data_IF_431843256739
#
_entry.id   IF_431843256739
#
_cell.length_a   1.000
_cell.length_b   1.000
_cell.length_c   1.000
_cell.angle_alpha   90.00
_cell.angle_beta   90.00
_cell.angle_gamma   90.00
#
_symmetry.space_group_name_H-M   'P 1'
#
loop_
_entity.id
_entity.type
_entity.pdbx_description
1 polymer ?
#
# COMPACT_ATOMS: atom_id res chain seq x y z
N UNK A 1 25.89 23.49 -7.18
CA UNK A 1 25.23 23.03 -6.10
C UNK A 1 26.13 22.50 -5.24
N UNK A 2 26.44 23.06 -3.78
CA UNK A 2 26.92 22.02 -2.72
C UNK A 2 26.22 21.00 -2.26
N UNK A 3 26.50 19.77 -2.60
CA UNK A 3 26.23 18.72 -2.36
C UNK A 3 26.04 18.55 -0.42
N UNK A 4 24.81 18.58 -0.37
CA UNK A 4 24.85 17.55 0.87
C UNK A 4 25.61 16.77 1.84
N UNK A 5 26.12 16.87 3.02
CA UNK A 5 26.89 16.06 3.67
C UNK A 5 25.98 14.95 3.68
N UNK A 6 27.07 13.53 3.13
CA UNK A 6 25.83 12.40 4.25
C UNK A 6 25.43 12.31 5.38
N UNK A 7 24.48 12.32 6.60
CA UNK A 7 24.02 12.20 7.43
C UNK A 7 24.24 11.05 7.77
N UNK A 8 25.21 10.06 8.53
CA UNK A 8 25.63 9.01 8.92
C UNK A 8 24.97 8.45 10.12
N UNK A 9 23.52 8.10 10.38
CA UNK A 9 23.34 7.88 11.45
C UNK A 9 22.39 6.39 11.01
N UNK A 10 22.90 5.02 11.76
CA UNK A 10 22.36 3.84 10.85
C UNK A 10 20.96 3.87 11.47
N UNK A 11 20.81 4.46 12.44
CA UNK A 11 19.48 4.49 13.17
C UNK A 11 18.17 5.03 12.42
N UNK A 12 18.74 6.20 12.02
CA UNK A 12 17.88 7.25 11.24
C UNK A 12 17.39 6.61 9.70
N UNK A 13 18.73 5.64 9.01
CA UNK A 13 18.01 5.19 7.90
C UNK A 13 17.22 3.92 8.70
N UNK A 14 17.01 3.54 9.95
CA UNK A 14 16.01 2.35 10.02
C UNK A 14 14.92 2.95 10.50
N UNK A 15 14.88 3.89 10.96
CA UNK A 15 13.08 4.88 11.42
C UNK A 15 13.18 5.01 9.63
N UNK A 16 13.20 5.50 9.17
CA UNK A 16 12.96 5.80 7.46
C UNK A 16 12.63 4.76 6.76
N UNK A 17 12.90 3.91 6.79
CA UNK A 17 13.26 2.43 6.43
C UNK A 17 11.57 2.16 6.91
N UNK A 18 11.58 2.15 8.31
CA UNK A 18 9.80 1.34 8.72
C UNK A 18 9.06 2.23 8.51
N UNK A 19 8.80 3.53 8.43
CA UNK A 19 8.13 4.46 7.81
C UNK A 19 7.96 3.98 6.48
N UNK A 20 9.04 4.00 6.08
CA UNK A 20 8.85 3.78 4.43
C UNK A 20 7.87 2.31 4.20
N UNK A 21 7.76 1.61 4.98
CA UNK A 21 7.25 0.06 5.26
C UNK A 21 6.16 -0.03 5.77
N UNK A 22 5.54 1.43 6.93
CA UNK A 22 4.52 1.25 7.45
C UNK A 22 2.87 1.56 7.05
N UNK A 23 2.88 2.09 5.95
CA UNK A 23 1.77 2.33 5.07
C UNK A 23 1.54 1.19 3.84
N UNK A 24 1.06 1.06 3.34
CA UNK A 24 0.49 0.01 1.88
C UNK A 24 0.65 0.98 1.18
N UNK A 25 0.37 2.42 0.94
CA UNK A 25 0.79 3.24 -0.29
C UNK A 25 2.42 3.63 -0.06
N UNK A 26 3.30 3.82 1.16
CA UNK A 26 4.48 4.23 0.83
C UNK A 26 5.27 2.78 0.41
N UNK A 27 4.63 1.45 0.51
CA UNK A 27 4.90 0.16 0.23
C UNK A 27 5.38 0.03 -1.28
N UNK A 28 3.86 0.91 -2.20
CA UNK A 28 3.59 0.95 -2.90
C UNK A 28 4.36 1.75 -4.06
N UNK A 29 4.16 3.29 -3.66
CA UNK A 29 5.36 4.31 -4.08
C UNK A 29 6.56 4.01 -4.15
N UNK A 30 7.49 3.09 -3.11
CA UNK A 30 8.45 2.69 -2.69
C UNK A 30 8.96 1.62 -4.48
N UNK A 31 8.10 0.67 -4.14
CA UNK A 31 8.03 -0.22 -5.65
C UNK A 31 7.82 0.43 -7.07
N UNK A 32 6.83 1.50 -6.93
CA UNK A 32 6.49 2.26 -8.16
C UNK A 32 8.33 3.13 -8.53
N UNK A 33 8.88 3.96 -7.60
CA UNK A 33 10.27 3.80 -7.88
C UNK A 33 11.37 3.03 -8.19
N UNK A 34 11.23 1.76 -7.31
CA UNK A 34 12.19 1.04 -7.48
C UNK A 34 12.15 0.53 -9.62
N UNK A 35 10.89 -0.04 -10.00
CA UNK A 35 11.00 0.43 -11.12
C UNK A 35 11.18 1.46 -12.34
N UNK A 36 10.74 2.22 -11.74
CA UNK A 36 11.00 3.59 -12.56
C UNK A 36 12.47 3.81 -12.58
N UNK A 37 13.57 3.03 -11.34
CA UNK A 37 15.03 3.36 -11.78
C UNK A 37 15.20 2.54 -12.91
N UNK A 38 14.71 1.34 -12.57
CA UNK A 38 15.48 0.05 -13.76
C UNK A 38 14.57 0.59 -15.40
N UNK A 39 13.29 0.87 -15.37
CA UNK A 39 13.04 1.64 -16.48
C UNK A 39 13.79 2.72 -16.89
N UNK A 40 14.51 3.60 -16.11
CA UNK A 40 15.57 4.66 -16.70
C UNK A 40 17.09 3.96 -16.89
N UNK A 41 17.10 2.47 -16.84
CA UNK A 41 18.35 2.01 -17.23
C UNK A 41 19.08 1.80 -16.13
N UNK A 42 18.76 1.40 -14.77
CA UNK A 42 19.97 1.38 -13.55
C UNK A 42 19.11 -0.27 -13.30
N UNK A 43 20.38 -1.17 -12.72
CA UNK A 43 20.28 -2.65 -13.13
C UNK A 43 19.63 -2.68 -11.61
N UNK A 44 18.85 -3.69 -11.31
CA UNK A 44 18.35 -4.18 -10.26
C UNK A 44 18.97 -4.36 -9.02
N UNK A 45 20.22 -4.19 -8.94
CA UNK A 45 21.25 -4.65 -8.34
C UNK A 45 21.92 -3.62 -7.24
N UNK A 46 21.92 -2.19 -8.47
CA UNK A 46 22.07 -0.56 -7.50
C UNK A 46 21.36 -0.16 -6.97
N UNK A 47 19.50 -0.83 -7.93
CA UNK A 47 18.47 0.06 -6.97
C UNK A 47 18.43 -0.58 -5.67
N UNK A 48 18.42 -2.33 -5.99
CA UNK A 48 18.41 -2.55 -4.34
C UNK A 48 19.52 -2.20 -3.18
N UNK A 49 20.70 -2.38 -3.86
CA UNK A 49 21.73 -1.14 -3.18
C UNK A 49 21.43 -0.10 -2.51
N UNK A 50 20.46 0.68 -2.86
CA UNK A 50 19.85 2.16 -2.68
C UNK A 50 18.57 1.95 -1.73
N UNK A 51 18.04 1.71 -1.99
CA UNK A 51 16.57 0.88 -1.66
C UNK A 51 17.02 0.19 0.21
N UNK A 52 18.16 -0.60 -0.18
CA UNK A 52 18.40 -1.87 1.03
C UNK A 52 17.08 -2.45 1.07
N UNK A 53 17.15 -3.12 -0.17
CA UNK A 53 16.19 -4.42 -0.83
C UNK A 53 16.93 -5.50 -1.20
N UNK A 54 16.58 -6.86 -1.73
CA UNK A 54 17.27 -7.67 -2.00
C UNK A 54 17.59 -7.48 -3.71
N UNK A 55 18.31 -7.37 -4.71
CA UNK A 55 18.29 -7.39 -6.16
C UNK A 55 16.61 -8.11 -6.44
N UNK A 56 17.08 -9.23 -5.74
CA UNK A 56 15.48 -10.03 -6.29
C UNK A 56 14.07 -9.76 -6.12
N UNK A 57 13.72 -8.98 -4.87
CA UNK A 57 13.27 -8.41 -4.88
C UNK A 57 12.18 -7.23 -5.64
N UNK A 58 13.54 -6.04 -6.31
CA UNK A 58 13.25 -5.22 -6.98
C UNK A 58 12.90 -6.39 -8.59
N UNK A 59 13.31 -7.23 -9.04
CA UNK A 59 13.36 -8.10 -10.12
C UNK A 59 11.78 -8.56 -10.27
N UNK A 60 11.21 -9.09 -8.96
CA UNK A 60 10.23 -9.47 -8.83
C UNK A 60 9.24 -8.84 -8.78
N UNK A 61 9.84 -7.20 -8.62
CA UNK A 61 8.43 -5.80 -9.09
C UNK A 61 8.56 -5.84 -10.34
N UNK A 62 9.83 -5.77 -11.06
CA UNK A 62 9.59 -5.18 -12.51
C UNK A 62 8.84 -6.37 -12.96
N UNK A 63 8.79 -7.84 -13.01
CA UNK A 63 8.27 -8.96 -13.40
C UNK A 63 6.53 -8.72 -13.33
N UNK A 64 6.51 -8.27 -12.31
CA UNK A 64 4.91 -7.69 -11.01
C UNK A 64 4.28 -6.81 -12.77
N UNK A 65 4.82 -5.75 -12.59
CA UNK A 65 4.99 -4.46 -13.51
C UNK A 65 4.73 -4.80 -15.32
N UNK A 66 5.45 -5.59 -15.35
CA UNK A 66 5.37 -6.61 -16.83
C UNK A 66 3.67 -7.16 -16.98
N UNK A 67 3.73 -8.06 -16.00
CA UNK A 67 2.77 -8.69 -15.83
C UNK A 67 1.06 -8.05 -15.61
N UNK A 68 1.05 -7.10 -15.12
CA UNK A 68 0.18 -6.75 -14.71
C UNK A 68 -0.05 -5.13 -14.53
N UNK A 69 0.80 -4.10 -14.95
CA UNK A 69 1.10 -2.83 -14.74
C UNK A 69 1.19 -2.38 -13.53
N UNK A 70 0.39 -1.25 -13.31
CA UNK A 70 0.48 -0.40 -11.54
C UNK A 70 -0.21 -1.87 -10.83
N UNK A 71 -1.13 -2.48 -11.03
CA UNK A 71 -1.58 -2.85 -10.18
C UNK A 71 -0.86 -4.52 -9.73
N UNK A 72 0.60 -4.98 -10.50
CA UNK A 72 1.34 -5.15 -10.03
C UNK A 72 1.72 -5.00 -8.87
N UNK A 73 2.29 -3.73 -8.17
CA UNK A 73 2.88 -3.54 -7.47
C UNK A 73 2.53 -3.24 -6.63
N UNK A 74 1.22 -3.07 -6.83
CA UNK A 74 -0.22 -2.98 -5.40
C UNK A 74 0.15 -4.52 -4.43
N UNK A 75 0.05 -3.97 -3.07
CA UNK A 75 0.46 -4.92 -2.37
C UNK A 75 -1.03 -5.56 -2.18
N UNK A 76 -1.06 -6.49 -2.58
CA UNK A 76 -2.40 -7.78 -2.15
C UNK A 76 -2.42 -8.04 -0.83
N UNK A 77 -2.85 -7.74 -0.35
CA UNK A 77 -3.47 -8.57 1.31
C UNK A 77 -4.36 -9.21 0.74
N UNK A 78 -3.66 -10.37 0.32
CA UNK A 78 -4.63 -11.55 0.22
C UNK A 78 -5.17 -11.68 1.41
N UNK A 79 -6.19 -11.42 1.83
CA UNK A 79 -7.08 -11.35 3.68
C UNK A 79 -7.32 -12.99 3.29
N UNK A 80 -6.62 -14.06 3.60
CA UNK A 80 -7.05 -14.98 4.34
C UNK A 80 -7.84 -15.37 5.26
N UNK A 81 -9.01 -16.62 5.10
CA UNK A 81 -9.92 -16.42 6.17
C UNK A 81 -10.21 -15.61 7.11
N UNK A 82 -8.66 -15.55 8.21
CA UNK A 82 -8.81 -14.83 8.99
C UNK A 82 -8.10 -13.69 9.66
N UNK A 83 -7.65 -13.42 8.16
CA UNK A 83 -6.85 -11.55 7.92
C UNK A 83 -7.63 -10.27 8.65
N UNK A 84 -7.31 -10.34 9.91
CA UNK A 84 -8.03 -9.13 10.65
C UNK A 84 -7.16 -8.18 10.12
N UNK A 85 -8.42 -6.95 9.64
CA UNK A 85 -8.10 -5.47 9.08
C UNK A 85 -6.95 -4.88 10.22
N UNK A 86 -5.58 -4.69 9.35
CA UNK A 86 -4.76 -3.69 10.13
C UNK A 86 -5.23 -2.86 11.34
N UNK A 87 -4.72 -2.62 12.12
CA UNK A 87 -5.35 -1.69 12.89
C UNK A 87 -5.15 -0.18 12.42
N UNK A 88 -4.15 0.15 11.92
CA UNK A 88 -4.45 1.67 11.38
C UNK A 88 -5.43 1.93 10.11
N UNK A 89 -6.02 0.78 9.36
CA UNK A 89 -7.01 0.75 8.53
C UNK A 89 -8.19 0.84 9.07
N UNK A 90 -8.48 0.16 10.29
CA UNK A 90 -9.60 0.35 11.37
C UNK A 90 -9.94 1.49 11.34
N UNK A 91 -8.55 2.15 12.47
CA UNK A 91 -8.73 3.45 12.62
C UNK A 91 -9.48 4.59 11.50
N UNK A 92 -8.91 4.38 10.27
CA UNK A 92 -9.21 4.91 9.37
C UNK A 92 -10.40 4.96 8.88
N UNK A 93 -11.06 3.36 8.71
CA UNK A 93 -12.82 2.87 8.87
C UNK A 93 -13.30 3.75 9.39
N UNK A 94 -12.82 3.71 10.93
CA UNK A 94 -13.96 4.32 11.89
C UNK A 94 -13.85 5.91 11.33
N UNK A 95 -13.19 6.79 10.75
CA UNK A 95 -13.46 7.88 10.39
C UNK A 95 -14.15 7.64 8.93
N UNK A 96 -13.86 6.91 8.43
CA UNK A 96 -14.10 6.88 7.00
C UNK A 96 -16.04 6.91 7.17
N UNK A 97 -16.23 5.60 7.74
CA UNK A 97 -17.89 5.30 8.32
C UNK A 97 -18.67 6.05 9.00
N UNK A 98 -18.05 7.31 9.81
CA UNK A 98 -18.16 8.17 9.97
C UNK A 98 -19.01 9.47 9.01
N UNK A 99 -17.93 9.31 8.38
CA UNK A 99 -18.21 10.53 6.65
C UNK A 99 -19.53 9.72 5.56
N UNK A 100 -20.32 10.63 5.12
CA UNK A 100 -21.29 9.90 3.94
C UNK A 100 -19.89 9.37 2.58
N UNK A 101 -20.65 8.22 2.03
CA UNK A 101 -20.07 8.04 1.05
C UNK A 101 -20.07 8.83 -0.02
N UNK A 102 -20.81 10.19 -0.14
CA UNK A 102 -20.99 10.77 -1.17
C UNK A 102 -19.60 11.95 -1.26
N UNK A 103 -18.99 11.95 0.17
CA UNK A 103 -17.78 12.61 0.51
C UNK A 103 -16.23 12.00 0.15
N UNK A 104 -17.03 10.51 -0.34
CA UNK A 104 -16.00 9.90 -1.14
C UNK A 104 -15.83 9.77 -2.37
N UNK A 105 -17.24 10.68 -3.27
CA UNK A 105 -17.22 10.67 -4.77
C UNK A 105 -17.91 9.52 -5.17
N UNK A 106 -18.87 8.61 -4.29
CA UNK A 106 -19.77 7.76 -4.66
C UNK A 106 -21.26 8.23 -5.00
N UNK A 107 -21.91 7.62 -5.64
CA UNK A 107 -23.24 8.67 -5.98
C UNK A 107 -24.00 7.84 -4.79
N UNK A 108 -23.69 6.92 -3.76
CA UNK A 108 -24.23 6.36 -2.52
C UNK A 108 -24.91 6.96 -1.53
N UNK A 109 -25.89 7.26 -0.32
CA UNK A 109 -25.58 7.76 0.72
C UNK A 109 -25.02 7.07 1.44
N UNK A 110 -25.46 6.27 1.58
CA UNK A 110 -25.49 5.08 2.98
C UNK A 110 -24.15 4.11 2.53
N UNK A 111 -23.49 3.62 3.53
CA UNK A 111 -22.30 2.66 3.46
C UNK A 111 -23.10 1.46 3.31
N UNK A 112 -22.49 0.72 2.26
CA UNK A 112 -23.46 -0.84 1.55
C UNK A 112 -21.96 -2.14 2.14
N UNK A 113 -22.09 -2.85 2.31
CA UNK A 113 -20.95 -3.86 2.29
C UNK A 113 -20.33 -4.53 0.97
N UNK A 114 -21.07 -4.28 -0.04
CA UNK A 114 -20.28 -3.90 -1.50
C UNK A 114 -19.63 -2.92 -1.53
N UNK A 115 -19.95 -1.34 -0.74
CA UNK A 115 -19.63 -0.60 -1.57
C UNK A 115 -18.35 -0.58 -0.86
N UNK A 116 -18.52 -0.88 0.47
CA UNK A 116 -16.81 -0.34 1.51
C UNK A 116 -15.98 -1.70 0.72
N UNK A 117 -16.73 -2.64 -0.01
CA UNK A 117 -15.55 -3.71 -0.68
C UNK A 117 -15.15 -3.19 -1.52
N UNK A 118 -15.64 -2.07 -2.51
CA UNK A 118 -15.04 -1.97 -3.63
C UNK A 118 -14.03 -0.73 -3.27
N UNK A 119 -14.42 -0.02 -2.15
CA UNK A 119 -13.41 1.37 -1.45
C UNK A 119 -12.16 0.52 -0.93
N UNK A 120 -12.32 -0.10 -0.15
CA UNK A 120 -11.25 -1.36 -0.06
C UNK A 120 -10.59 -2.07 -0.65
N UNK A 121 -11.21 -2.56 -1.52
CA UNK A 121 -10.26 -3.08 -3.01
C UNK A 121 -9.44 -1.79 -3.57
N UNK A 122 -9.84 -0.92 -3.89
CA UNK A 122 -9.92 0.36 -4.60
C UNK A 122 -8.64 1.11 -4.10
N UNK A 123 -8.83 1.64 -3.11
CA UNK A 123 -8.03 2.49 -1.91
C UNK A 123 -6.93 2.17 -1.05
N UNK A 124 -7.84 0.29 -0.61
CA UNK A 124 -6.00 -0.07 0.47
C UNK A 124 -5.69 -1.73 -0.21
N UNK A 125 -6.44 -1.28 -1.14
CA UNK A 125 -5.77 -3.15 -1.65
C UNK A 125 -6.64 -4.16 -1.53
N UNK A 126 -7.50 -4.01 -0.15
CA UNK A 126 -7.58 -5.13 0.62
C UNK A 126 -8.91 -5.68 -0.45
N UNK A 127 -8.85 -7.19 -0.51
CA UNK A 127 -9.73 -7.77 -0.98
C UNK A 127 -11.10 -8.55 0.16
N UNK A 128 -11.91 -7.73 0.31
CA UNK A 128 -12.43 -8.07 1.61
C UNK A 128 -14.03 -8.44 1.20
N UNK A 129 -14.65 -9.89 1.25
CA UNK A 129 -16.16 -10.66 0.54
C UNK A 129 -17.24 -9.46 1.71
N UNK A 130 -18.40 -9.58 0.59
CA UNK A 130 -19.30 -8.67 1.43
C UNK A 130 -19.65 -8.63 2.60
N UNK A 131 -19.88 -10.23 2.84
CA UNK A 131 -20.05 -10.35 4.79
C UNK A 131 -18.63 -10.14 5.60
N UNK A 132 -17.87 -9.79 5.17
CA UNK A 132 -16.52 -9.62 5.82
C UNK A 132 -16.84 -7.73 6.09
N UNK A 133 -17.19 -7.26 5.22
CA UNK A 133 -17.34 -5.98 5.10
C UNK A 133 -18.42 -5.33 5.69
N UNK A 134 -19.86 -6.17 6.08
CA UNK A 134 -20.97 -6.13 6.91
C UNK A 134 -20.59 -6.32 8.59
N UNK A 135 -19.71 -7.28 8.66
CA UNK A 135 -19.61 -7.89 9.62
C UNK A 135 -18.32 -6.68 10.60
N UNK A 136 -17.24 -6.08 9.63
CA UNK A 136 -16.70 -5.05 10.15
C UNK A 136 -17.56 -3.58 10.31
N UNK A 137 -18.48 -3.73 9.61
CA UNK A 137 -19.26 -2.41 9.60
C UNK A 137 -19.60 -2.66 10.90
N UNK A 138 -20.90 -3.65 11.24
CA UNK A 138 -21.56 -4.18 12.46
C UNK A 138 -20.75 -3.73 13.93
N UNK A 139 -19.26 -4.38 13.58
CA UNK A 139 -18.61 -3.72 14.63
C UNK A 139 -17.82 -2.50 15.22
N UNK A 140 -18.01 -1.46 14.16
CA UNK A 140 -16.69 -0.11 13.95
C UNK A 140 -18.12 0.67 13.85
N UNK A 141 -19.34 0.63 13.97
CA UNK A 141 -20.73 1.46 14.24
C UNK A 141 -21.14 1.17 15.81
#
# INVERSE_FOLDING_TARGET
MRPLRPVPEQALTTELVLMARASLEARYLHRLHAVLLVAGGCSCYEVGCWFHDSPRSVERWVHAYQAKGLAGLRDRLQCGPSCRVPSHVQQELVALLRQSPAACGYSQQRWSGKLLARHLTGCHGLQLGERQCQRLMRRLH
#
